data_IF_581770490604
#
_entry.id   IF_581770490604
#
_cell.length_a   1.000
_cell.length_b   1.000
_cell.length_c   1.000
_cell.angle_alpha   90.00
_cell.angle_beta   90.00
_cell.angle_gamma   90.00
#
_symmetry.space_group_name_H-M   'P 1'
#
loop_
_entity.id
_entity.type
_entity.pdbx_description
1 polymer ?
#
# COMPACT_ATOMS: atom_id res chain seq x y z
N UNK A 1 7.55 -6.41 12.48
CA UNK A 1 7.59 -4.91 12.67
C UNK A 1 7.40 -5.03 14.50
N UNK A 2 7.22 -6.12 15.53
CA UNK A 2 7.21 -5.98 16.35
C UNK A 2 8.30 -6.44 17.21
N UNK A 3 9.28 -7.63 16.47
CA UNK A 3 10.67 -7.79 16.56
C UNK A 3 11.83 -6.28 16.51
N UNK A 4 11.34 -5.99 15.03
CA UNK A 4 12.20 -4.19 14.94
C UNK A 4 11.45 -3.21 15.72
N UNK A 5 10.17 -3.06 16.63
CA UNK A 5 10.06 -2.15 17.50
C UNK A 5 10.78 -2.03 18.26
N UNK A 6 10.47 -3.44 19.01
CA UNK A 6 11.17 -3.88 20.34
C UNK A 6 12.82 -3.43 20.36
N UNK A 7 13.73 -3.73 19.01
CA UNK A 7 14.92 -3.47 18.49
C UNK A 7 15.21 -2.11 18.41
N UNK A 8 13.98 -1.44 17.83
CA UNK A 8 14.22 0.00 17.92
C UNK A 8 13.85 0.63 19.05
N UNK A 9 13.36 0.40 20.38
CA UNK A 9 13.10 0.66 21.48
C UNK A 9 14.62 0.66 22.27
N UNK A 10 14.83 -0.17 22.28
CA UNK A 10 16.06 -1.24 22.90
C UNK A 10 17.71 0.38 22.62
N UNK A 11 17.75 0.20 20.83
CA UNK A 11 18.58 0.64 20.02
C UNK A 11 18.17 1.78 19.57
N UNK A 12 17.91 3.27 19.72
CA UNK A 12 17.31 3.99 19.16
C UNK A 12 18.29 4.67 18.15
N UNK A 13 19.10 3.98 17.32
CA UNK A 13 20.25 4.61 16.28
C UNK A 13 19.21 5.46 15.24
N UNK A 14 20.52 6.46 14.80
CA UNK A 14 19.49 6.67 13.27
C UNK A 14 20.33 5.68 12.32
N UNK A 15 19.19 5.11 11.24
CA UNK A 15 19.09 4.65 10.44
C UNK A 15 18.57 3.11 10.42
N UNK A 16 18.30 2.38 11.81
CA UNK A 16 17.61 1.08 12.14
C UNK A 16 18.00 0.00 11.70
N UNK A 17 17.40 -0.53 10.84
CA UNK A 17 17.81 -2.19 10.76
C UNK A 17 19.10 -2.52 10.18
N UNK A 18 19.87 -1.78 8.76
CA UNK A 18 20.95 -1.67 8.53
C UNK A 18 22.27 -1.43 9.35
N UNK A 19 22.20 -0.41 10.40
CA UNK A 19 22.93 -0.30 11.77
C UNK A 19 23.21 -1.53 12.63
N UNK A 20 21.88 -2.13 13.15
CA UNK A 20 21.49 -3.86 13.90
C UNK A 20 22.18 -4.43 13.10
N UNK A 21 21.66 -4.62 11.80
CA UNK A 21 22.92 -5.95 10.56
C UNK A 21 24.57 -5.83 11.16
N UNK A 22 24.96 -4.39 10.64
CA UNK A 22 26.08 -4.19 10.60
C UNK A 22 27.04 -4.33 12.00
N UNK A 23 25.97 -4.18 12.85
CA UNK A 23 26.47 -4.30 14.61
C UNK A 23 26.56 -5.82 14.89
N UNK A 24 25.43 -6.52 14.13
CA UNK A 24 25.61 -8.10 15.05
C UNK A 24 25.72 -9.20 13.97
N UNK A 25 26.01 -8.79 12.74
CA UNK A 25 26.32 -9.68 11.82
C UNK A 25 27.27 -9.58 10.84
N UNK A 26 27.58 -8.58 10.39
CA UNK A 26 29.37 -8.04 10.54
C UNK A 26 28.86 -7.04 9.30
N UNK A 27 29.94 -6.11 8.83
CA UNK A 27 30.38 -4.62 7.74
C UNK A 27 29.56 -4.93 6.27
N UNK A 28 29.85 -6.17 5.92
CA UNK A 28 29.68 -6.50 4.35
C UNK A 28 27.77 -6.96 4.67
N UNK A 29 27.30 -7.62 5.43
CA UNK A 29 25.82 -7.99 5.13
C UNK A 29 25.40 -6.57 5.29
N UNK A 30 25.71 -5.30 6.42
CA UNK A 30 24.77 -4.18 6.76
C UNK A 30 24.92 -3.57 5.37
N UNK A 31 26.05 -3.55 4.64
CA UNK A 31 26.03 -2.72 3.57
C UNK A 31 25.09 -3.02 2.41
N UNK A 32 25.20 -4.43 2.50
CA UNK A 32 24.27 -5.21 0.97
C UNK A 32 22.81 -5.18 1.64
N UNK A 33 22.48 -5.10 3.02
CA UNK A 33 21.02 -4.56 3.29
C UNK A 33 20.55 -3.26 3.39
N UNK A 34 21.19 -2.22 3.62
CA UNK A 34 21.27 -1.15 3.13
C UNK A 34 21.14 -0.87 1.46
N UNK A 35 21.77 -1.47 0.42
CA UNK A 35 21.74 -1.50 -0.50
C UNK A 35 20.25 -1.91 -1.40
N UNK A 36 19.84 -2.75 -0.80
CA UNK A 36 18.35 -3.30 -0.89
C UNK A 36 17.71 -3.26 -0.39
N UNK A 37 17.70 -2.17 0.85
CA UNK A 37 16.47 -1.63 0.96
C UNK A 37 16.36 -0.14 0.41
N UNK A 38 17.39 0.75 -0.12
CA UNK A 38 17.47 1.64 -0.69
C UNK A 38 16.84 1.07 -2.39
N UNK A 39 17.26 0.03 -3.12
CA UNK A 39 16.79 -0.37 -4.34
C UNK A 39 15.25 -0.69 -3.94
N UNK A 40 14.97 -1.17 -3.05
CA UNK A 40 13.07 -1.58 -2.71
C UNK A 40 12.48 -0.42 -2.49
N UNK A 41 12.70 0.87 -2.22
CA UNK A 41 11.85 1.81 -2.06
C UNK A 41 12.43 2.97 -3.01
N UNK A 42 12.79 2.54 -4.31
CA UNK A 42 13.58 3.18 -5.65
C UNK A 42 12.56 2.66 -6.17
N UNK A 43 12.14 1.61 -6.14
CA UNK A 43 11.24 0.46 -6.95
C UNK A 43 9.85 0.96 -6.31
N UNK A 44 9.62 0.99 -5.40
CA UNK A 44 8.28 1.25 -4.96
C UNK A 44 7.86 3.02 -5.09
N UNK A 45 8.67 3.74 -5.02
CA UNK A 45 8.56 5.43 -5.58
C UNK A 45 7.91 4.95 -7.17
N UNK A 46 8.97 4.40 -8.16
CA UNK A 46 8.84 4.43 -9.73
C UNK A 46 7.72 3.72 -9.49
N UNK A 47 7.27 2.55 -8.75
CA UNK A 47 5.59 1.95 -9.22
C UNK A 47 4.58 2.79 -9.06
N UNK A 48 5.02 3.48 -7.96
CA UNK A 48 3.44 4.74 -7.48
C UNK A 48 3.43 5.85 -8.61
N UNK A 49 4.69 6.69 -9.23
CA UNK A 49 4.71 7.14 -10.24
C UNK A 49 4.08 6.87 -11.23
N UNK A 50 4.30 5.87 -11.23
CA UNK A 50 3.68 4.93 -12.91
C UNK A 50 2.31 4.77 -12.95
N UNK A 51 1.69 4.30 -11.65
CA UNK A 51 0.11 4.13 -11.41
C UNK A 51 -0.12 5.84 -11.37
N UNK A 52 0.15 6.80 -10.74
CA UNK A 52 0.07 7.62 -10.89
C UNK A 52 -0.40 8.61 -12.53
N UNK A 53 0.43 8.69 -13.50
CA UNK A 53 0.53 8.53 -14.72
C UNK A 53 -0.45 7.64 -15.45
N UNK A 54 -0.91 6.46 -15.13
CA UNK A 54 -1.99 5.36 -15.34
C UNK A 54 -3.24 5.91 -15.15
N UNK A 55 -3.14 6.63 -14.27
CA UNK A 55 -4.43 7.25 -13.74
C UNK A 55 -5.23 8.56 -14.42
N UNK A 56 -3.80 9.49 -14.54
CA UNK A 56 -3.92 10.72 -15.37
C UNK A 56 -4.18 10.54 -16.81
N UNK A 57 -3.77 9.42 -17.56
CA UNK A 57 -3.98 8.84 -19.17
C UNK A 57 -5.60 8.50 -19.17
N UNK A 58 -6.22 8.09 -18.28
CA UNK A 58 -7.96 7.82 -18.07
C UNK A 58 -8.25 9.15 -18.60
N UNK A 59 -7.71 10.36 -18.05
CA UNK A 59 -8.84 11.93 -18.43
C UNK A 59 -8.17 12.09 -19.53
N UNK A 60 -6.65 11.97 -19.56
CA UNK A 60 -6.14 12.58 -21.24
C UNK A 60 -4.80 11.64 -21.91
N UNK A 61 -6.07 10.83 -22.47
CA UNK A 61 -5.49 9.64 -23.27
C UNK A 61 -4.83 9.97 -24.37
N UNK A 62 -4.30 11.35 -24.81
CA UNK A 62 -3.79 11.75 -25.76
C UNK A 62 -1.95 11.69 -25.30
N UNK A 63 -1.97 11.65 -24.23
CA UNK A 63 -0.63 12.14 -23.19
C UNK A 63 -0.30 10.57 -22.79
N UNK A 64 1.05 10.61 -23.23
CA UNK A 64 1.66 8.96 -22.70
C UNK A 64 1.89 9.27 -21.39
N UNK A 65 2.05 7.74 -20.39
CA UNK A 65 2.41 7.31 -19.08
C UNK A 65 3.32 8.43 -18.70
N UNK A 66 4.36 8.02 -19.78
CA UNK A 66 6.13 8.09 -19.12
C UNK A 66 5.92 10.45 -18.43
N UNK A 67 5.32 10.24 -19.60
CA UNK A 67 5.01 11.97 -19.64
C UNK A 67 4.57 12.51 -18.12
N UNK A 68 3.32 11.69 -17.78
CA UNK A 68 2.60 12.74 -16.83
C UNK A 68 3.63 11.83 -15.30
N UNK A 69 3.70 10.55 -15.27
CA UNK A 69 5.17 9.98 -14.21
C UNK A 69 6.04 10.83 -13.86
N UNK A 70 6.99 11.56 -15.05
CA UNK A 70 8.22 12.61 -15.16
C UNK A 70 7.83 13.98 -14.55
N UNK A 71 6.63 13.75 -14.94
CA UNK A 71 6.06 15.78 -14.05
C UNK A 71 5.50 15.21 -12.62
N UNK A 72 4.91 14.40 -12.51
CA UNK A 72 4.84 13.93 -11.04
C UNK A 72 6.29 14.15 -9.91
N UNK A 73 7.09 13.10 -10.84
CA UNK A 73 8.35 13.43 -9.93
C UNK A 73 8.90 14.40 -9.82
N UNK A 74 8.86 15.50 -11.03
CA UNK A 74 9.89 16.62 -10.92
C UNK A 74 8.64 17.28 -9.69
N UNK A 75 7.68 17.64 -10.03
CA UNK A 75 6.84 18.42 -9.24
C UNK A 75 7.33 18.14 -7.61
N UNK A 76 7.15 16.62 -7.26
CA UNK A 76 7.48 16.20 -6.05
C UNK A 76 8.69 16.60 -5.46
N UNK A 77 9.67 16.24 -6.43
CA UNK A 77 11.03 16.52 -5.90
C UNK A 77 11.63 17.68 -5.81
N UNK A 78 10.57 18.83 -6.66
CA UNK A 78 10.92 20.94 -6.33
C UNK A 78 10.63 20.93 -4.98
N UNK A 79 8.94 20.32 -4.83
CA UNK A 79 8.63 20.62 -3.54
C UNK A 79 9.50 19.97 -2.34
N UNK A 80 9.99 19.18 -2.63
CA UNK A 80 11.04 18.63 -1.49
C UNK A 80 12.57 19.44 -1.49
N UNK A 81 12.86 19.71 -2.58
CA UNK A 81 14.06 20.88 -3.29
C UNK A 81 13.92 22.04 -1.96
N UNK A 82 12.68 22.76 -2.63
CA UNK A 82 12.85 24.13 -1.82
C UNK A 82 11.88 24.26 -0.92
N UNK A 83 11.51 22.91 0.37
CA UNK A 83 10.70 23.34 1.62
C UNK A 83 10.54 21.96 2.09
N UNK A 84 11.29 21.39 2.85
CA UNK A 84 10.66 19.83 3.62
C UNK A 84 9.51 20.06 4.24
N UNK A 85 9.77 21.38 4.65
CA UNK A 85 7.96 21.84 5.53
C UNK A 85 6.97 21.62 4.84
N UNK A 86 6.81 22.46 3.38
CA UNK A 86 5.81 22.62 2.83
C UNK A 86 5.59 20.97 2.23
N UNK A 87 6.42 20.31 1.91
CA UNK A 87 6.55 19.22 1.29
C UNK A 87 5.37 18.18 2.64
N UNK A 88 6.15 17.86 4.21
CA UNK A 88 5.29 17.38 4.98
C UNK A 88 3.98 17.97 5.40
N UNK A 89 3.66 18.88 5.14
CA UNK A 89 2.29 19.67 5.45
C UNK A 89 1.47 19.03 4.11
N UNK A 90 2.11 19.11 2.83
CA UNK A 90 1.02 18.91 1.43
C UNK A 90 0.51 17.08 1.98
N UNK A 91 1.75 16.38 2.40
CA UNK A 91 1.79 14.80 3.00
C UNK A 91 0.33 14.63 3.75
N UNK A 92 0.60 15.53 4.60
CA UNK A 92 -0.12 15.76 5.73
C UNK A 92 -1.61 15.72 5.36
N UNK A 93 -1.97 16.82 4.38
CA UNK A 93 -3.60 17.18 4.04
C UNK A 93 -3.91 16.11 2.94
N UNK A 94 -2.70 15.37 1.97
CA UNK A 94 -3.31 14.52 1.41
C UNK A 94 -3.39 12.74 1.86
N UNK A 95 -2.87 12.53 3.47
CA UNK A 95 -2.74 11.30 4.11
C UNK A 95 -4.40 11.69 4.56
N UNK A 96 -4.56 12.70 5.33
CA UNK A 96 -6.26 12.74 5.61
C UNK A 96 -7.06 12.39 4.88
N UNK A 97 -6.95 13.17 3.19
CA UNK A 97 -7.96 13.18 2.18
C UNK A 97 -8.06 11.54 2.02
N UNK A 98 -7.22 10.20 2.32
CA UNK A 98 -6.56 9.55 1.93
C UNK A 98 -7.51 8.28 2.83
N UNK A 99 -7.52 8.83 4.27
CA UNK A 99 -8.42 8.39 5.37
C UNK A 99 -9.54 8.88 5.31
N UNK A 100 -9.71 9.71 4.78
CA UNK A 100 -11.60 9.69 4.61
C UNK A 100 -11.78 9.29 3.03
N UNK A 101 -11.63 9.18 2.23
CA UNK A 101 -11.82 8.18 1.10
C UNK A 101 -12.20 7.27 1.68
N UNK A 102 -10.86 6.08 2.26
CA UNK A 102 -11.32 5.11 2.80
C UNK A 102 -12.35 4.39 3.86
N UNK A 103 -12.73 5.60 4.29
CA UNK A 103 -14.18 5.38 5.66
C UNK A 103 -15.17 5.39 4.59
N UNK A 104 -15.30 6.67 4.09
CA UNK A 104 -16.51 6.94 3.10
C UNK A 104 -16.59 5.55 2.19
N UNK A 105 -16.04 5.15 1.85
CA UNK A 105 -15.70 3.80 1.02
C UNK A 105 -16.40 2.42 1.86
N UNK A 106 -16.00 2.60 2.82
CA UNK A 106 -16.34 1.54 3.67
C UNK A 106 -17.77 1.52 4.85
N UNK A 107 -18.25 2.92 4.50
CA UNK A 107 -19.19 2.95 5.29
C UNK A 107 -20.51 3.28 3.92
N UNK A 108 -20.03 3.88 2.70
CA UNK A 108 -21.06 3.77 1.97
C UNK A 108 -21.07 1.93 1.37
N UNK A 109 -19.82 1.18 0.95
CA UNK A 109 -19.56 0.04 0.74
C UNK A 109 -20.92 -0.82 1.88
N UNK A 110 -20.37 -0.54 2.83
CA UNK A 110 -21.16 -1.49 4.64
C UNK A 110 -22.95 -1.10 3.78
N UNK A 111 -23.47 0.03 3.49
CA UNK A 111 -24.74 0.72 3.34
C UNK A 111 -25.29 -0.49 2.05
N UNK A 112 -24.38 -0.17 0.97
CA UNK A 112 -24.81 -1.34 -0.46
C UNK A 112 -24.23 -2.67 -0.24
N UNK A 113 -24.15 -3.29 0.53
CA UNK A 113 -24.00 -4.64 1.12
C UNK A 113 -25.52 -4.91 1.55
N UNK A 114 -25.76 -4.00 2.74
CA UNK A 114 -27.55 -3.98 3.54
C UNK A 114 -28.37 -3.86 2.45
N UNK A 115 -27.90 -3.71 1.31
CA UNK A 115 -29.57 -2.87 0.52
C UNK A 115 -30.09 -1.85 0.31
N UNK A 116 -29.04 -0.61 1.56
CA UNK A 116 -29.68 0.61 1.37
C UNK A 116 -29.47 1.36 0.02
N UNK A 117 -28.78 0.92 -0.60
CA UNK A 117 -28.12 1.86 -1.76
C UNK A 117 -28.19 0.86 -3.03
N UNK A 118 -29.03 1.20 -4.26
CA UNK A 118 -29.11 0.39 -5.45
C UNK A 118 -27.42 0.65 -6.19
N UNK A 119 -26.78 -0.55 -6.28
CA UNK A 119 -25.84 -0.73 -6.92
C UNK A 119 -26.03 -1.32 -8.62
N UNK A 120 -25.45 -0.42 -9.20
CA UNK A 120 -25.62 -0.61 -10.65
C UNK A 120 -25.08 -2.11 -10.71
N UNK A 121 -25.87 -3.00 -11.54
CA UNK A 121 -25.87 -4.47 -12.05
C UNK A 121 -26.30 -5.29 -10.83
N UNK A 122 -26.70 -4.72 -9.88
CA UNK A 122 -27.99 -6.10 -9.14
C UNK A 122 -28.97 -5.94 -8.40
N UNK A 123 -30.04 -6.47 -8.86
CA UNK A 123 -31.34 -6.63 -8.66
C UNK A 123 -31.92 -7.04 -7.48
N UNK A 124 -31.09 -7.17 -6.01
CA UNK A 124 -31.28 -7.18 -4.38
C UNK A 124 -29.99 -7.12 -4.40
N UNK A 125 -29.82 -6.77 -2.97
CA UNK A 125 -28.70 -6.58 -2.06
C UNK A 125 -27.92 -7.50 -2.34
N UNK A 126 -26.39 -7.42 -2.46
CA UNK A 126 -25.32 -8.24 -2.95
C UNK A 126 -24.83 -9.17 -1.89
N UNK A 127 -25.23 -8.49 -0.38
CA UNK A 127 -25.28 -9.35 0.54
C UNK A 127 -23.62 -9.77 0.81
N UNK A 128 -23.52 -10.78 1.66
CA UNK A 128 -22.69 -11.85 1.54
C UNK A 128 -22.47 -12.85 0.61
N UNK A 129 -22.68 -12.92 -0.20
CA UNK A 129 -23.05 -14.22 -1.09
C UNK A 129 -21.42 -13.96 -2.14
N UNK A 130 -21.27 -13.12 -2.26
CA UNK A 130 -19.74 -13.51 -2.86
C UNK A 130 -18.55 -14.08 -2.59
N UNK A 131 -19.01 -14.10 -1.04
CA UNK A 131 -18.09 -14.58 -0.52
C UNK A 131 -17.98 -16.15 -0.32
N UNK A 132 -19.06 -16.77 -0.24
CA UNK A 132 -19.02 -18.28 -0.33
C UNK A 132 -19.52 -18.97 -2.10
N UNK A 133 -20.58 -18.33 -2.42
CA UNK A 133 -20.46 -18.45 -3.91
C UNK A 133 -19.97 -18.96 -4.70
N UNK A 134 -18.88 -18.75 -4.78
CA UNK A 134 -17.66 -19.54 -6.00
C UNK A 134 -16.59 -20.57 -5.00
N UNK A 135 -17.15 -21.18 -3.67
CA UNK A 135 -16.08 -21.73 -3.30
C UNK A 135 -14.77 -20.83 -2.20
N UNK A 136 -14.37 -20.82 -1.38
CA UNK A 136 -13.51 -20.47 -0.58
C UNK A 136 -12.21 -20.25 -1.26
N UNK A 137 -11.49 -20.82 -2.15
CA UNK A 137 -10.81 -20.87 -2.94
C UNK A 137 -10.80 -20.80 -4.74
N UNK A 138 -11.54 -20.19 -4.97
CA UNK A 138 -11.42 -19.72 -6.18
C UNK A 138 -10.45 -19.81 -7.32
N UNK A 139 -9.42 -19.72 -6.90
CA UNK A 139 -8.00 -19.67 -7.57
C UNK A 139 -7.31 -20.94 -7.20
N UNK A 140 -7.53 -21.88 -6.12
CA UNK A 140 -7.28 -23.16 -5.76
C UNK A 140 -6.19 -22.78 -4.64
N UNK A 141 -5.24 -23.51 -4.70
CA UNK A 141 -4.36 -22.92 -3.30
C UNK A 141 -2.88 -22.31 -3.45
N UNK A 142 -2.77 -22.21 -5.03
CA UNK A 142 -2.05 -21.27 -5.27
C UNK A 142 -2.10 -19.92 -5.65
N UNK A 143 -3.42 -19.55 -5.76
CA UNK A 143 -3.60 -18.09 -5.71
C UNK A 143 -3.64 -17.64 -4.03
N UNK A 144 -3.51 -18.19 -3.11
CA UNK A 144 -3.15 -17.39 -1.58
C UNK A 144 -1.77 -17.54 -1.76
N UNK A 145 -0.78 -17.98 -2.35
CA UNK A 145 0.56 -17.73 -2.69
C UNK A 145 0.84 -16.59 -3.30
N UNK A 146 0.18 -16.03 -4.36
CA UNK A 146 0.41 -15.48 -5.18
C UNK A 146 -0.32 -13.50 -4.06
N UNK A 147 -1.50 -14.04 -4.02
CA UNK A 147 -1.54 -12.66 -2.74
C UNK A 147 -1.28 -12.30 -1.94
N UNK A 148 -0.24 -13.96 -0.57
CA UNK A 148 -0.04 -13.63 0.22
C UNK A 148 1.44 -12.65 -0.29
N UNK A 149 2.22 -12.61 -1.28
CA UNK A 149 3.03 -12.19 -2.05
C UNK A 149 2.63 -10.52 -2.68
N UNK A 150 1.63 -10.34 -2.86
CA UNK A 150 0.95 -8.91 -3.12
C UNK A 150 0.70 -8.13 -1.93
N UNK A 151 0.00 -9.15 -0.77
CA UNK A 151 -0.31 -8.25 0.26
C UNK A 151 0.95 -8.09 1.47
N UNK A 152 2.24 -9.23 1.15
CA UNK A 152 3.27 -8.60 1.83
C UNK A 152 3.93 -7.04 0.95
N UNK A 153 4.15 -7.29 -0.39
CA UNK A 153 4.58 -5.90 -0.93
C UNK A 153 3.74 -4.69 -0.62
N UNK A 154 2.52 -4.76 0.13
CA UNK A 154 1.17 -3.76 0.22
C UNK A 154 1.66 -3.25 1.60
N UNK A 155 2.13 -3.91 2.63
CA UNK A 155 2.59 -3.55 3.91
C UNK A 155 3.97 -2.96 3.95
N UNK A 156 4.91 -3.21 3.28
CA UNK A 156 6.09 -2.91 2.98
C UNK A 156 6.14 -1.56 3.25
N UNK A 157 7.22 -0.83 4.07
CA UNK A 157 6.49 0.45 4.49
C UNK A 157 6.46 0.91 6.03
N UNK A 158 6.13 0.27 6.86
CA UNK A 158 5.73 0.22 8.08
C UNK A 158 6.70 -0.27 8.56
N UNK A 159 7.80 -0.68 8.19
CA UNK A 159 9.12 -0.73 9.12
C UNK A 159 9.64 0.66 8.94
N UNK A 160 9.36 2.08 8.89
CA UNK A 160 9.86 3.12 8.70
C UNK A 160 9.38 3.95 9.81
N UNK A 161 8.81 3.25 10.70
CA UNK A 161 8.76 3.89 12.12
C UNK A 161 9.74 3.12 12.95
N UNK A 162 10.22 2.32 12.30
CA UNK A 162 11.77 1.66 13.00
C UNK A 162 13.02 2.37 12.83
N UNK A 163 12.74 3.20 11.37
CA UNK A 163 13.99 4.01 10.71
C UNK A 163 14.01 5.13 11.00
N UNK A 164 13.03 6.18 12.13
CA UNK A 164 12.58 7.37 12.54
C UNK A 164 12.84 7.03 14.03
N UNK A 165 12.75 6.12 14.61
CA UNK A 165 12.83 5.48 16.14
C UNK A 165 14.59 6.60 16.59
N UNK A 166 15.63 6.51 15.93
CA UNK A 166 16.68 7.53 16.20
C UNK A 166 16.66 8.77 16.28
N UNK A 167 15.32 9.62 16.09
CA UNK A 167 14.51 10.87 15.86
C UNK A 167 13.17 11.28 16.80
N UNK A 168 12.77 10.16 17.62
CA UNK A 168 11.63 10.52 18.51
C UNK A 168 12.18 10.82 19.37
N UNK A 169 11.82 12.02 20.00
CA UNK A 169 11.83 12.31 21.50
C UNK A 169 12.14 11.20 22.75
N UNK A 170 10.94 10.69 22.50
CA UNK A 170 11.12 9.45 23.73
C UNK A 170 10.49 8.07 22.78
N UNK A 171 11.43 7.23 22.26
CA UNK A 171 11.41 5.94 21.89
C UNK A 171 10.66 5.36 22.75
N UNK A 172 10.68 4.76 23.51
CA UNK A 172 10.42 3.82 24.68
C UNK A 172 8.64 3.81 24.35
N UNK A 173 7.50 5.10 24.49
CA UNK A 173 6.40 5.40 23.92
C UNK A 173 5.86 5.33 23.07
N UNK A 174 6.61 6.68 22.41
CA UNK A 174 6.55 7.06 20.73
C UNK A 174 6.14 5.20 19.61
N UNK A 175 7.44 4.80 20.01
CA UNK A 175 7.39 3.66 18.79
C UNK A 175 6.54 2.88 19.44
N UNK A 176 5.94 2.26 20.91
CA UNK A 176 5.06 0.84 20.74
C UNK A 176 3.97 1.59 20.45
N UNK A 177 3.54 2.90 20.70
CA UNK A 177 2.26 3.34 20.62
C UNK A 177 1.93 3.49 19.15
N UNK A 178 2.67 3.69 18.13
CA UNK A 178 2.35 3.93 16.73
C UNK A 178 2.92 3.01 15.59
N UNK A 179 3.14 1.71 16.69
CA UNK A 179 2.77 -0.08 15.70
C UNK A 179 1.99 -0.23 16.17
N UNK A 180 0.86 -0.29 17.80
CA UNK A 180 -0.45 -0.35 18.34
C UNK A 180 -1.15 0.45 16.95
N UNK A 181 -1.13 1.82 17.08
CA UNK A 181 -2.20 2.59 16.38
C UNK A 181 -2.04 2.31 14.52
N UNK A 182 -0.75 1.84 13.96
CA UNK A 182 -0.77 1.40 12.42
C UNK A 182 -1.78 -0.09 12.63
N UNK A 183 -1.39 -1.09 13.15
CA UNK A 183 -1.84 -2.01 13.57
C UNK A 183 -3.37 -1.78 13.42
N UNK A 184 -4.13 -0.82 14.23
CA UNK A 184 -5.44 -0.63 14.48
C UNK A 184 -6.09 -0.32 13.06
N UNK A 185 -5.34 0.43 12.68
CA UNK A 185 -5.49 1.45 10.84
C UNK A 185 -5.52 0.31 10.40
N UNK A 186 -4.61 -0.46 10.11
CA UNK A 186 -4.40 -1.64 9.25
C UNK A 186 -5.92 -2.57 9.38
N UNK A 187 -6.05 -3.30 10.59
CA UNK A 187 -7.24 -4.20 10.77
C UNK A 187 -8.61 -3.48 10.20
N UNK A 188 -8.66 -2.23 10.83
CA UNK A 188 -10.15 -1.35 10.54
C UNK A 188 -9.75 -0.77 8.58
N UNK A 189 -8.69 -0.41 8.47
CA UNK A 189 -8.80 0.45 6.78
C UNK A 189 -8.93 -1.02 5.83
N UNK A 190 -7.77 -1.47 5.85
CA UNK A 190 -7.20 -2.96 5.07
C UNK A 190 -8.17 -3.97 4.81
N UNK A 191 -8.40 -4.46 5.95
CA UNK A 191 -9.51 -5.31 6.05
C UNK A 191 -10.57 -5.21 5.59
N UNK A 192 -11.28 -3.99 6.48
CA UNK A 192 -12.43 -4.09 6.23
C UNK A 192 -13.10 -3.63 4.49
N UNK A 193 -11.69 -2.29 3.94
CA UNK A 193 -12.06 -2.31 2.46
C UNK A 193 -11.84 -3.16 1.64
N UNK A 194 -11.48 -4.58 2.05
CA UNK A 194 -11.46 -6.05 1.45
C UNK A 194 -12.27 -6.45 1.36
N UNK A 195 -12.87 -6.44 2.68
CA UNK A 195 -14.34 -7.33 2.79
C UNK A 195 -15.19 -6.70 2.06
N UNK A 196 -15.47 -5.23 2.19
CA UNK A 196 -16.34 -5.03 0.88
C UNK A 196 -16.46 -5.14 -0.48
N UNK A 197 -14.73 -5.13 -0.67
CA UNK A 197 -14.39 -5.26 -2.11
C UNK A 197 -14.94 -6.43 -2.42
N UNK A 198 -14.62 -7.90 -1.76
CA UNK A 198 -15.09 -8.59 -1.75
C UNK A 198 -16.52 -9.41 -2.05
N UNK A 199 -17.41 -8.42 -0.83
CA UNK A 199 -18.63 -8.43 -0.70
C UNK A 199 -19.75 -7.81 -2.02
N UNK A 200 -18.81 -6.87 -2.31
CA UNK A 200 -19.67 -6.37 -4.10
C UNK A 200 -19.47 -7.02 -5.31
N UNK A 201 -17.75 -7.36 -5.39
CA UNK A 201 -17.46 -7.25 -6.70
C UNK A 201 -17.41 -8.98 -7.01
N UNK A 202 -18.33 -9.51 -8.10
CA UNK A 202 -17.78 -10.69 -7.78
C UNK A 202 -16.52 -11.42 -9.05
N UNK A 203 -15.95 -12.47 -8.18
CA UNK A 203 -15.10 -12.73 -8.41
C UNK A 203 -14.33 -12.64 -9.90
N UNK A 204 -15.65 -13.34 -10.86
CA UNK A 204 -15.46 -13.30 -12.40
C UNK A 204 -14.74 -12.45 -12.90
N UNK A 205 -15.54 -10.85 -12.19
CA UNK A 205 -15.56 -9.78 -12.83
C UNK A 205 -14.13 -9.15 -12.26
N UNK A 206 -13.77 -9.08 -11.05
CA UNK A 206 -12.33 -8.66 -10.90
C UNK A 206 -11.60 -9.14 -11.22
N UNK A 207 -10.86 -10.32 -11.67
CA UNK A 207 -9.85 -10.76 -12.30
C UNK A 207 -9.61 -9.85 -13.94
N UNK A 208 -10.82 -9.58 -14.51
CA UNK A 208 -10.72 -8.92 -15.58
C UNK A 208 -10.31 -7.56 -15.92
N UNK A 209 -10.58 -6.89 -14.65
CA UNK A 209 -9.91 -5.13 -14.76
C UNK A 209 -8.60 -5.46 -14.18
N UNK A 210 -8.18 -6.43 -13.86
CA UNK A 210 -6.85 -6.32 -13.46
C UNK A 210 -5.85 -6.93 -15.25
N UNK A 211 -6.13 -7.73 -15.64
CA UNK A 211 -6.00 -8.80 -16.94
C UNK A 211 -6.32 -7.56 -17.72
N UNK A 212 -7.18 -6.37 -17.96
CA UNK A 212 -7.43 -5.58 -19.14
C UNK A 212 -6.57 -4.20 -18.95
N UNK A 213 -5.83 -4.08 -17.53
CA UNK A 213 -4.79 -2.83 -17.14
C UNK A 213 -3.34 -3.38 -17.68
N UNK A 214 -3.17 -5.16 -17.39
CA UNK A 214 -1.49 -5.45 -17.71
C UNK A 214 -1.43 -5.51 -19.05
N UNK A 215 -2.59 -5.86 -20.10
CA UNK A 215 -2.63 -6.00 -21.76
C UNK A 215 -2.37 -4.65 -21.93
N UNK A 216 -3.01 -3.73 -21.62
CA UNK A 216 -2.82 -2.23 -21.93
C UNK A 216 -1.11 -1.43 -21.91
N UNK A 217 -0.54 -2.26 -20.91
CA UNK A 217 0.93 -2.24 -20.51
C UNK A 217 2.06 -3.01 -21.34
N UNK A 218 1.73 -3.67 -22.33
CA UNK A 218 2.50 -4.41 -22.93
C UNK A 218 3.19 -5.48 -22.25
N UNK A 219 2.97 -5.53 -21.02
CA UNK A 219 4.02 -6.30 -20.06
C UNK A 219 3.62 -8.10 -20.39
N UNK A 220 4.34 -8.88 -21.11
CA UNK A 220 4.21 -9.90 -21.24
C UNK A 220 4.31 -11.08 -20.14
N UNK A 221 4.64 -10.15 -18.77
CA UNK A 221 5.11 -10.89 -17.85
C UNK A 221 4.61 -10.44 -16.74
N UNK A 222 2.96 -10.45 -16.40
CA UNK A 222 2.31 -9.91 -15.08
C UNK A 222 2.02 -11.30 -14.16
N UNK A 223 2.98 -12.14 -13.75
CA UNK A 223 2.97 -13.08 -12.98
C UNK A 223 2.57 -12.84 -11.77
N UNK A 224 1.93 -11.56 -11.30
CA UNK A 224 1.19 -11.39 -10.41
C UNK A 224 -0.38 -11.48 -10.49
N UNK A 225 -0.43 -11.48 -11.59
CA UNK A 225 -2.22 -11.58 -12.14
C UNK A 225 -2.78 -12.64 -12.11
N UNK A 226 -2.77 -13.65 -11.15
CA UNK A 226 -2.85 -15.14 -11.61
C UNK A 226 -3.62 -15.27 -10.40
#
# INVERSE_FOLDING_TARGET
MLCLGELSVAMPYKGAFHVYVKKYIGPSTGFVVAILYWLTWTIALGSQFTAAGLIMQKWFPQVSVWIWSLTCMILIFLSNFFSVKAFAESEFWFAAIKVFAIVAFIVLGGLAIAGFLPVKGYHAAPGLANFYRNGWFPNGFSGVFTTMLTVNFAFSGTELIGVTAGEAENPQKAIPSAIKTTLWRLLIFFIGSIAVMSALIPYKVAGRYAKSICLRLRFNSCAFCG
#
